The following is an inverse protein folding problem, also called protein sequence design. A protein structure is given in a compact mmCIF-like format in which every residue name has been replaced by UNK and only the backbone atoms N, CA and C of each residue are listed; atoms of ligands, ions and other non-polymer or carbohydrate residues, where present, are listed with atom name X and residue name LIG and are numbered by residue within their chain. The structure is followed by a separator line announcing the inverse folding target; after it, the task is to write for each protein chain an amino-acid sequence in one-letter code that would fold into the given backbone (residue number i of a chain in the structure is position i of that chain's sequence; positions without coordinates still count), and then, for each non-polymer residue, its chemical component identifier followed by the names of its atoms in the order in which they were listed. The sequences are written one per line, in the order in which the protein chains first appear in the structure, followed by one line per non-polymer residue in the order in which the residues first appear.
data_IF_344012845752
#
_entry.id   IF_344012845752
#
_cell.length_a   1.000
_cell.length_b   1.000
_cell.length_c   1.000
_cell.angle_alpha   90.00
_cell.angle_beta   90.00
_cell.angle_gamma   90.00
#
_symmetry.space_group_name_H-M   'P 1'
#
loop_
_entity.id
_entity.type
_entity.pdbx_description
1 polymer ?
#
# COMPACT_ATOMS: atom_id res chain seq x y z
N UNK A 1 32.70 -35.21 -2.03
CA UNK A 1 33.09 -34.01 -3.54
C UNK A 1 31.94 -33.97 -4.12
N UNK A 2 31.83 -32.57 -4.12
CA UNK A 2 30.01 -32.16 -4.77
C UNK A 2 30.29 -32.49 -6.51
N UNK A 3 29.17 -33.53 -6.59
CA UNK A 3 29.08 -33.27 -7.90
C UNK A 3 28.18 -32.23 -8.80
N UNK A 4 28.77 -32.20 -9.94
CA UNK A 4 28.24 -31.29 -10.90
C UNK A 4 26.84 -31.13 -11.39
N UNK A 5 26.25 -30.30 -11.02
CA UNK A 5 24.68 -30.42 -11.28
C UNK A 5 24.61 -30.23 -12.47
N UNK A 6 23.57 -31.44 -13.28
CA UNK A 6 23.02 -31.40 -14.40
C UNK A 6 22.14 -30.45 -15.15
N UNK A 7 21.65 -29.14 -14.30
CA UNK A 7 20.89 -27.91 -15.04
C UNK A 7 21.89 -27.01 -15.27
N UNK A 8 23.15 -26.67 -14.63
CA UNK A 8 23.89 -25.96 -15.15
C UNK A 8 24.87 -26.35 -15.97
N UNK A 9 25.10 -27.91 -16.25
CA UNK A 9 25.61 -28.43 -17.35
C UNK A 9 24.72 -28.18 -18.86
N UNK A 10 23.39 -28.91 -19.04
CA UNK A 10 22.01 -28.22 -19.85
C UNK A 10 22.07 -26.65 -19.82
N UNK A 11 22.75 -25.97 -18.89
CA UNK A 11 22.18 -24.35 -19.36
C UNK A 11 23.63 -23.99 -19.98
N UNK A 12 24.89 -24.29 -19.92
CA UNK A 12 25.92 -23.84 -20.53
C UNK A 12 26.00 -24.53 -22.09
N UNK A 13 25.57 -26.02 -22.40
CA UNK A 13 25.91 -26.51 -23.36
C UNK A 13 24.63 -25.82 -24.20
N UNK A 14 23.67 -25.30 -23.60
CA UNK A 14 22.66 -24.68 -25.00
C UNK A 14 23.11 -23.05 -25.31
N UNK A 15 23.57 -22.41 -24.15
CA UNK A 15 24.09 -21.09 -24.39
C UNK A 15 25.65 -20.66 -25.14
N UNK A 16 26.62 -22.17 -24.97
CA UNK A 16 27.77 -21.75 -25.91
C UNK A 16 27.96 -23.37 -26.91
N UNK A 17 26.49 -23.71 -27.57
CA UNK A 17 26.40 -24.70 -28.21
C UNK A 17 27.45 -25.77 -28.33
N UNK A 18 27.73 -25.85 -27.15
CA UNK A 18 28.34 -26.97 -26.65
C UNK A 18 28.04 -28.10 -26.42
N UNK A 19 28.48 -29.67 -27.26
CA UNK A 19 28.25 -30.88 -26.42
C UNK A 19 28.06 -30.72 -24.98
N UNK A 20 27.41 -31.19 -24.23
CA UNK A 20 27.16 -31.91 -22.64
C UNK A 20 28.75 -32.34 -22.36
N UNK A 21 29.31 -33.26 -22.94
CA UNK A 21 31.00 -33.65 -22.76
C UNK A 21 31.85 -32.89 -22.94
N UNK A 22 32.16 -31.79 -23.66
CA UNK A 22 32.95 -30.92 -23.90
C UNK A 22 32.75 -29.99 -22.85
N UNK A 23 31.35 -29.31 -22.40
CA UNK A 23 31.30 -28.30 -21.44
C UNK A 23 31.85 -29.70 -19.55
N UNK A 24 31.81 -30.47 -19.42
CA UNK A 24 32.04 -31.12 -18.52
C UNK A 24 33.64 -31.40 -18.71
N UNK A 25 34.82 -31.48 -19.91
CA UNK A 25 35.69 -31.42 -20.04
C UNK A 25 36.24 -29.72 -19.62
N UNK A 26 35.48 -29.08 -20.57
CA UNK A 26 36.72 -27.64 -19.86
C UNK A 26 36.09 -26.92 -18.18
N UNK A 27 35.05 -27.76 -17.41
CA UNK A 27 34.56 -27.30 -16.31
C UNK A 27 35.57 -28.03 -15.37
N UNK A 28 35.94 -29.62 -15.70
CA UNK A 28 37.03 -30.10 -14.88
C UNK A 28 38.49 -29.68 -15.31
N UNK A 29 39.01 -29.24 -16.33
CA UNK A 29 39.93 -28.09 -16.67
C UNK A 29 40.11 -26.88 -15.83
N UNK A 30 38.79 -26.58 -15.80
CA UNK A 30 39.02 -24.55 -15.20
C UNK A 30 39.23 -25.17 -13.18
N UNK A 31 38.52 -26.43 -13.22
CA UNK A 31 39.06 -26.81 -11.76
C UNK A 31 40.61 -26.89 -11.56
N UNK A 32 40.88 -27.56 -12.54
CA UNK A 32 42.77 -28.22 -12.16
C UNK A 32 43.37 -26.76 -11.68
N UNK A 33 42.83 -25.43 -12.32
CA UNK A 33 43.55 -24.20 -12.14
C UNK A 33 42.90 -24.02 -11.10
N UNK A 34 41.58 -24.26 -9.72
CA UNK A 34 41.03 -23.57 -9.47
C UNK A 34 40.90 -24.70 -8.29
N UNK A 35 42.15 -25.41 -7.60
CA UNK A 35 41.61 -26.56 -6.39
C UNK A 35 40.54 -26.16 -5.55
N UNK A 36 40.47 -25.23 -4.91
CA UNK A 36 39.66 -25.11 -3.87
C UNK A 36 37.77 -24.81 -4.29
N UNK A 37 37.85 -24.41 -5.77
CA UNK A 37 36.35 -24.27 -6.43
C UNK A 37 35.71 -26.10 -6.37
N UNK A 38 34.50 -25.83 -6.27
CA UNK A 38 33.10 -27.03 -5.99
C UNK A 38 33.19 -27.33 -7.74
N UNK A 39 32.86 -28.17 -8.47
CA UNK A 39 32.44 -28.34 -9.81
C UNK A 39 31.25 -27.04 -10.14
N UNK A 40 30.81 -26.70 -9.36
CA UNK A 40 29.38 -25.96 -10.04
C UNK A 40 30.34 -24.24 -9.99
N UNK A 41 31.58 -24.04 -8.96
CA UNK A 41 32.20 -23.06 -9.02
C UNK A 41 33.08 -22.99 -10.29
N UNK A 42 33.32 -24.03 -10.23
CA UNK A 42 34.83 -24.23 -11.70
C UNK A 42 33.69 -24.12 -12.60
N UNK A 43 32.47 -24.52 -13.14
CA UNK A 43 30.97 -24.09 -14.20
C UNK A 43 31.15 -22.44 -14.13
N UNK A 44 30.98 -21.98 -12.98
CA UNK A 44 31.26 -20.85 -12.77
C UNK A 44 32.20 -19.77 -13.59
N UNK A 45 33.33 -20.07 -13.31
CA UNK A 45 34.59 -19.89 -13.55
C UNK A 45 34.70 -20.08 -14.97
N UNK A 46 34.07 -21.23 -15.95
CA UNK A 46 34.43 -20.92 -16.89
C UNK A 46 32.96 -20.32 -18.04
N UNK A 47 32.13 -20.43 -17.12
CA UNK A 47 31.25 -19.32 -17.89
C UNK A 47 31.26 -17.85 -17.93
N UNK A 48 32.12 -17.24 -17.05
CA UNK A 48 33.08 -15.89 -17.30
C UNK A 48 34.00 -16.30 -18.39
N UNK A 49 34.66 -16.71 -18.07
CA UNK A 49 35.66 -16.72 -19.74
C UNK A 49 34.87 -16.77 -20.91
N UNK A 50 33.64 -17.02 -20.91
CA UNK A 50 33.09 -17.19 -22.11
C UNK A 50 31.71 -16.41 -22.32
N UNK A 51 32.10 -15.27 -21.55
CA UNK A 51 31.01 -13.87 -21.37
C UNK A 51 29.51 -14.35 -21.09
N UNK A 52 29.45 -15.23 -20.05
CA UNK A 52 28.16 -15.76 -19.54
C UNK A 52 28.29 -15.72 -18.00
N UNK A 53 26.70 -16.38 -17.59
CA UNK A 53 26.85 -16.72 -15.99
C UNK A 53 25.97 -17.92 -15.75
N UNK A 54 25.84 -18.69 -14.67
CA UNK A 54 25.29 -19.40 -14.25
C UNK A 54 25.41 -19.32 -12.78
N UNK A 55 25.39 -17.98 -12.20
CA UNK A 55 25.29 -17.46 -10.65
C UNK A 55 24.52 -17.74 -10.21
N UNK A 56 22.96 -17.94 -10.61
CA UNK A 56 21.96 -17.96 -9.44
C UNK A 56 21.46 -19.32 -9.69
N UNK A 57 22.24 -20.30 -10.26
CA UNK A 57 22.25 -21.53 -10.15
C UNK A 57 23.35 -22.57 -8.99
N UNK A 58 24.27 -21.81 -8.93
CA UNK A 58 25.45 -21.88 -7.53
C UNK A 58 24.53 -21.42 -5.87
N UNK A 59 24.62 -22.55 -5.29
CA UNK A 59 24.25 -22.78 -3.62
C UNK A 59 25.27 -21.62 -2.78
N UNK A 60 24.96 -21.77 -1.41
CA UNK A 60 25.82 -20.52 -0.81
C UNK A 60 27.38 -20.99 -0.79
N UNK A 61 26.99 -23.15 -0.82
CA UNK A 61 28.90 -23.61 -0.75
C UNK A 61 29.03 -23.30 -1.95
N UNK A 62 29.09 -23.68 -3.03
CA UNK A 62 29.24 -23.22 -4.13
C UNK A 62 29.89 -22.17 -4.64
N UNK A 63 29.55 -20.85 -3.44
CA UNK A 63 29.20 -19.49 -4.53
C UNK A 63 30.53 -19.00 -3.29
N UNK A 64 30.85 -19.90 -1.91
CA UNK A 64 31.82 -19.77 -0.63
C UNK A 64 33.29 -20.18 -1.27
N UNK A 65 33.28 -21.40 -2.31
CA UNK A 65 34.35 -21.48 -3.09
C UNK A 65 35.03 -20.20 -4.14
N UNK A 66 34.79 -19.96 -4.68
CA UNK A 66 35.10 -19.05 -5.78
C UNK A 66 35.71 -17.83 -4.89
N UNK A 67 36.79 -17.81 -6.45
CA UNK A 67 38.28 -16.67 -5.88
C UNK A 67 37.43 -15.60 -5.83
N UNK A 68 37.84 -14.64 -4.52
CA UNK A 68 37.56 -13.66 -4.08
C UNK A 68 38.23 -12.35 -5.07
N UNK A 69 39.11 -12.42 -6.04
CA UNK A 69 38.84 -10.97 -7.28
C UNK A 69 38.15 -11.65 -8.41
N UNK A 70 37.07 -12.20 -8.41
CA UNK A 70 36.72 -12.18 -9.84
C UNK A 70 35.23 -10.98 -9.85
N UNK A 71 35.73 -10.10 -10.61
CA UNK A 71 34.62 -8.96 -10.66
C UNK A 71 33.47 -9.33 -11.33
N UNK A 72 32.28 -9.36 -10.44
CA UNK A 72 30.89 -9.43 -10.91
C UNK A 72 30.74 -8.27 -11.69
N UNK A 73 30.88 -8.58 -13.38
CA UNK A 73 30.26 -7.54 -14.41
C UNK A 73 28.56 -7.60 -14.05
N UNK A 74 27.93 -6.74 -13.31
CA UNK A 74 26.35 -6.61 -13.56
C UNK A 74 25.63 -6.12 -14.37
N UNK A 75 25.63 -6.77 -15.08
CA UNK A 75 24.66 -6.78 -16.33
C UNK A 75 23.86 -5.92 -16.09
N UNK A 76 23.62 -4.34 -16.28
CA UNK A 76 22.19 -3.36 -16.14
C UNK A 76 21.07 -4.54 -17.36
N UNK A 77 20.01 -4.62 -16.20
CA UNK A 77 19.18 -5.28 -16.55
C UNK A 77 18.56 -3.80 -17.57
N UNK A 78 18.08 -3.86 -18.71
CA UNK A 78 17.30 -2.32 -19.23
C UNK A 78 16.00 -3.33 -19.40
N UNK A 79 14.85 -2.71 -18.28
CA UNK A 79 13.60 -3.25 -18.33
C UNK A 79 13.06 -2.31 -19.43
N UNK A 80 13.08 -2.92 -20.86
CA UNK A 80 12.18 -2.11 -22.10
C UNK A 80 10.91 -2.18 -21.16
N UNK A 81 10.08 -1.46 -20.10
CA UNK A 81 8.98 -0.92 -20.57
C UNK A 81 7.94 -0.94 -21.92
N UNK A 82 7.87 -1.93 -22.67
CA UNK A 82 6.17 -1.48 -23.34
C UNK A 82 5.76 -0.46 -22.70
N UNK A 83 5.79 0.92 -23.05
CA UNK A 83 4.53 2.00 -22.65
C UNK A 83 3.07 1.56 -23.06
N UNK A 84 2.72 0.03 -23.12
CA UNK A 84 1.34 0.12 -23.40
C UNK A 84 0.72 1.38 -22.67
N UNK A 85 0.24 2.27 -24.02
CA UNK A 85 -0.69 3.26 -23.44
C UNK A 85 -1.71 3.19 -22.60
N UNK A 86 -1.69 3.05 -21.11
CA UNK A 86 -2.83 3.50 -20.31
C UNK A 86 -3.91 4.11 -20.85
N UNK A 87 -4.84 3.40 -21.62
CA UNK A 87 -6.66 4.51 -20.94
C UNK A 87 -6.24 4.63 -20.32
N UNK A 88 -6.73 6.24 -19.77
CA UNK A 88 -6.69 6.86 -18.76
C UNK A 88 -7.94 6.38 -18.01
N UNK A 89 -8.09 5.63 -16.87
CA UNK A 89 -9.45 5.31 -16.82
C UNK A 89 -10.28 6.73 -16.03
N UNK A 90 -11.42 7.22 -16.52
CA UNK A 90 -12.38 8.59 -16.44
C UNK A 90 -12.33 8.41 -14.89
N UNK A 91 -11.83 9.15 -14.29
CA UNK A 91 -12.48 9.51 -12.63
C UNK A 91 -13.35 9.32 -12.52
N UNK A 92 -13.72 8.16 -11.65
CA UNK A 92 -15.25 8.21 -11.14
C UNK A 92 -15.00 9.04 -9.56
N UNK A 93 -15.71 9.76 -9.65
CA UNK A 93 -16.30 10.95 -8.62
C UNK A 93 -17.47 9.70 -7.63
N UNK A 94 -16.22 9.18 -6.53
CA UNK A 94 -17.40 8.73 -4.95
C UNK A 94 -17.87 9.61 -4.60
N UNK A 95 -17.10 10.45 -3.86
CA UNK A 95 -17.45 11.92 -2.91
C UNK A 95 -17.29 12.71 -3.72
N UNK A 96 -18.32 14.14 -3.79
CA UNK A 96 -17.71 15.52 -3.93
C UNK A 96 -18.00 16.10 -3.18
N UNK A 97 -16.60 17.09 -2.91
CA UNK A 97 -16.45 17.99 -1.64
C UNK A 97 -15.92 19.09 -2.01
N UNK A 98 -16.43 19.95 -2.36
CA UNK A 98 -15.73 21.34 -2.92
C UNK A 98 -14.72 21.77 -1.80
N UNK A 99 -13.20 22.14 -1.88
CA UNK A 99 -12.52 23.18 -0.54
C UNK A 99 -11.44 23.97 -1.15
N UNK A 100 -11.15 24.96 -0.98
CA UNK A 100 -9.97 25.42 -1.19
C UNK A 100 -8.94 24.90 -0.03
N UNK A 101 -9.19 24.69 0.61
CA UNK A 101 -7.73 24.17 1.27
C UNK A 101 -6.95 22.67 0.72
N UNK A 102 -6.17 23.37 0.70
CA UNK A 102 -5.07 22.01 -0.26
C UNK A 102 -4.81 20.45 0.18
N UNK A 103 -4.80 20.57 1.91
CA UNK A 103 -4.98 19.17 2.38
C UNK A 103 -6.53 18.24 1.77
N UNK A 104 -7.38 19.15 1.98
CA UNK A 104 -8.91 18.62 2.37
C UNK A 104 -9.01 18.21 0.65
N UNK A 105 -8.52 19.15 -0.16
CA UNK A 105 -8.96 19.04 -1.87
C UNK A 105 -7.93 17.81 -2.02
N UNK A 106 -6.95 17.50 -1.53
CA UNK A 106 -5.85 16.22 -1.55
C UNK A 106 -6.54 14.97 -1.20
N UNK A 107 -6.66 15.15 0.24
CA UNK A 107 -7.45 13.34 0.41
C UNK A 107 -8.78 13.26 -0.40
N UNK A 108 -9.59 14.20 -0.85
CA UNK A 108 -11.10 13.84 -1.56
C UNK A 108 -10.25 13.13 -2.80
N UNK A 109 -9.01 14.07 -3.73
CA UNK A 109 -8.99 13.61 -4.69
C UNK A 109 -7.81 12.25 -4.60
N UNK A 110 -7.54 12.11 -3.67
CA UNK A 110 -6.81 10.87 -3.18
C UNK A 110 -7.72 9.41 -3.64
N UNK A 111 -8.77 10.10 -2.77
CA UNK A 111 -10.36 8.96 -2.38
C UNK A 111 -11.09 8.40 -3.65
N UNK A 112 -11.21 9.80 -4.41
CA UNK A 112 -11.64 9.48 -5.92
C UNK A 112 -10.64 8.40 -6.97
N UNK A 113 -9.30 9.06 -6.59
CA UNK A 113 -8.58 7.73 -7.39
C UNK A 113 -8.13 6.73 -7.02
N UNK A 114 -8.15 6.49 -6.30
CA UNK A 114 -8.25 5.21 -5.00
C UNK A 114 -9.99 3.92 -5.64
N UNK A 115 -10.68 4.69 -5.40
CA UNK A 115 -12.03 4.18 -5.82
C UNK A 115 -12.04 3.79 -7.36
N UNK A 116 -11.84 4.63 -7.99
CA UNK A 116 -11.49 4.48 -9.58
C UNK A 116 -10.50 3.61 -10.38
N UNK A 117 -9.04 3.20 -8.93
CA UNK A 117 -8.34 2.39 -9.17
C UNK A 117 -8.92 0.73 -8.91
N UNK A 118 -10.19 0.78 -8.36
CA UNK A 118 -10.42 -0.27 -7.62
C UNK A 118 -9.20 -1.02 -6.19
N UNK A 119 -8.87 -0.08 -5.26
CA UNK A 119 -8.52 -0.39 -3.92
C UNK A 119 -9.08 -0.27 -2.93
N UNK A 120 -10.63 -1.31 -2.59
CA UNK A 120 -11.14 -0.69 -2.06
C UNK A 120 -11.14 -0.65 -0.80
N UNK A 121 -10.32 -1.75 -0.08
CA UNK A 121 -9.66 -1.78 1.26
C UNK A 121 -9.29 -0.09 1.22
N UNK A 122 -8.39 0.69 0.68
CA UNK A 122 -7.75 2.02 1.06
C UNK A 122 -9.14 2.87 0.79
N UNK A 123 -9.55 2.73 0.24
CA UNK A 123 -10.96 3.06 0.23
C UNK A 123 -11.49 3.72 1.32
N UNK A 124 -11.99 2.29 2.08
CA UNK A 124 -12.32 2.45 3.83
C UNK A 124 -11.76 3.31 4.39
N UNK A 125 -10.60 3.09 4.41
CA UNK A 125 -9.40 3.32 5.68
C UNK A 125 -8.81 5.13 5.23
N UNK A 126 -8.94 5.53 3.84
CA UNK A 126 -9.39 6.97 3.69
C UNK A 126 -10.74 7.71 4.15
N UNK A 127 -11.36 7.01 3.74
CA UNK A 127 -13.23 7.34 3.95
C UNK A 127 -13.68 7.82 5.55
N UNK A 128 -13.18 6.42 6.21
CA UNK A 128 -13.35 6.84 7.34
C UNK A 128 -12.26 8.37 8.40
N UNK A 129 -10.68 8.35 7.49
CA UNK A 129 -9.99 9.37 8.08
C UNK A 129 -10.88 11.07 7.61
N UNK A 130 -11.42 11.05 6.46
CA UNK A 130 -11.74 12.05 6.03
C UNK A 130 -12.92 12.43 7.02
N UNK A 131 -14.04 11.69 7.25
CA UNK A 131 -14.82 11.72 7.59
C UNK A 131 -15.14 11.88 9.22
N UNK A 132 -13.89 11.40 9.90
CA UNK A 132 -13.64 11.50 11.17
C UNK A 132 -13.00 13.29 11.34
N UNK A 133 -12.06 13.78 10.30
CA UNK A 133 -11.59 14.77 10.38
C UNK A 133 -12.41 16.11 9.83
N UNK A 134 -13.67 15.84 9.46
CA UNK A 134 -14.72 17.10 8.86
C UNK A 134 -15.45 17.15 10.15
N UNK A 135 -15.89 15.62 10.72
CA UNK A 135 -16.86 15.43 11.93
C UNK A 135 -16.16 16.93 13.16
N UNK A 136 -14.63 16.06 13.35
CA UNK A 136 -13.94 16.97 14.53
C UNK A 136 -13.95 18.52 14.04
N UNK A 137 -13.79 18.66 12.23
CA UNK A 137 -14.16 20.95 12.30
C UNK A 137 -15.27 21.54 12.54
N UNK A 138 -16.38 20.40 12.57
CA UNK A 138 -17.41 20.74 13.12
C UNK A 138 -17.70 21.07 14.26
N UNK A 139 -17.09 20.29 15.24
CA UNK A 139 -16.96 20.18 16.57
C UNK A 139 -16.26 21.47 16.74
N UNK A 140 -15.19 21.77 16.42
CA UNK A 140 -13.85 22.95 16.83
C UNK A 140 -15.14 23.77 16.46
N UNK A 141 -15.62 23.86 15.09
CA UNK A 141 -16.34 25.11 15.18
C UNK A 141 -17.27 25.70 16.20
N UNK A 142 -18.31 24.62 16.38
CA UNK A 142 -19.26 24.67 17.28
C UNK A 142 -19.11 25.09 18.36
N UNK A 143 -18.02 24.36 19.24
CA UNK A 143 -16.94 24.60 21.00
C UNK A 143 -15.92 24.93 20.43
N UNK A 144 -15.84 26.24 20.56
CA UNK A 144 -14.75 26.86 20.58
C UNK A 144 -13.33 26.20 21.76
N UNK A 145 -12.21 26.08 21.57
CA UNK A 145 -11.17 25.53 22.21
C UNK A 145 -11.16 25.96 23.20
N UNK A 146 -11.09 27.52 23.90
CA UNK A 146 -10.65 28.53 25.02
C UNK A 146 -11.55 28.25 26.25
N UNK A 147 -12.29 27.08 25.84
CA UNK A 147 -13.15 26.66 27.03
C UNK A 147 -13.31 25.04 27.16
N UNK A 148 -12.51 24.44 28.43
CA UNK A 148 -11.71 23.23 28.63
C UNK A 148 -12.80 22.07 28.29
N UNK A 149 -14.06 22.38 28.61
CA UNK A 149 -15.32 21.20 28.22
C UNK A 149 -15.48 21.41 26.93
N UNK A 150 -15.47 22.43 25.74
CA UNK A 150 -16.06 22.44 24.99
C UNK A 150 -14.55 21.78 24.15
N UNK A 151 -13.59 21.80 24.51
CA UNK A 151 -11.84 21.39 23.50
C UNK A 151 -11.58 19.92 23.68
N UNK A 152 -12.77 19.55 25.42
CA UNK A 152 -12.61 17.71 25.47
C UNK A 152 -13.67 17.00 24.66
N UNK A 153 -14.15 17.75 23.90
CA UNK A 153 -15.57 17.41 23.33
C UNK A 153 -14.26 16.36 21.96
N UNK A 154 -13.57 16.94 21.24
CA UNK A 154 -12.80 16.08 20.79
C UNK A 154 -11.14 16.04 20.72
N UNK A 155 -10.89 16.44 21.76
CA UNK A 155 -9.18 16.26 21.80
C UNK A 155 -8.87 16.04 23.20
N UNK A 156 -8.22 14.64 23.44
CA UNK A 156 -7.57 14.46 25.11
C UNK A 156 -6.39 15.21 25.21
N UNK A 157 -6.86 15.85 26.28
CA UNK A 157 -5.82 17.15 27.00
C UNK A 157 -4.44 16.07 28.14
N UNK A 158 -5.19 14.97 28.51
CA UNK A 158 -3.78 14.01 29.21
C UNK A 158 -3.17 13.41 28.30
N UNK A 159 -3.70 12.74 27.13
CA UNK A 159 -2.81 12.01 26.14
C UNK A 159 -2.27 12.89 24.98
N UNK A 160 -2.81 14.16 24.89
CA UNK A 160 -2.13 15.19 23.98
C UNK A 160 -2.76 14.80 22.66
N UNK A 161 -3.87 14.41 22.18
CA UNK A 161 -4.24 13.59 20.76
C UNK A 161 -5.52 13.69 20.89
N UNK A 162 -6.25 14.05 19.45
CA UNK A 162 -7.26 13.79 19.22
C UNK A 162 -8.59 12.55 19.76
N UNK A 163 -9.37 12.36 19.97
CA UNK A 163 -9.96 11.32 20.71
C UNK A 163 -10.12 10.89 19.62
N UNK A 164 -10.26 9.47 19.80
CA UNK A 164 -10.99 8.22 19.22
C UNK A 164 -12.20 8.60 18.47
N UNK A 165 -12.09 7.92 16.73
CA UNK A 165 -13.19 8.22 16.13
C UNK A 165 -15.01 8.05 16.65
N UNK A 166 -14.95 6.83 17.87
CA UNK A 166 -16.06 6.24 18.12
C UNK A 166 -16.79 7.06 19.76
N UNK A 167 -15.61 7.76 20.44
CA UNK A 167 -15.59 9.00 21.35
C UNK A 167 -16.32 10.28 20.43
N UNK A 168 -15.62 10.30 19.37
CA UNK A 168 -16.09 11.41 18.41
C UNK A 168 -17.68 11.80 18.41
N UNK A 169 -17.98 10.39 17.75
CA UNK A 169 -19.80 9.98 17.42
C UNK A 169 -20.01 10.13 18.10
N UNK A 170 -19.88 9.64 20.16
CA UNK A 170 -20.62 9.91 20.73
C UNK A 170 -20.92 11.10 21.53
N UNK A 171 -20.00 11.38 21.74
CA UNK A 171 -20.02 12.80 22.04
C UNK A 171 -20.26 14.21 20.63
N UNK A 172 -20.52 13.71 20.06
CA UNK A 172 -21.28 14.68 18.87
C UNK A 172 -23.06 14.22 18.38
N UNK A 173 -23.29 12.75 19.12
CA UNK A 173 -24.37 12.43 19.34
C UNK A 173 -25.43 13.11 20.57
N UNK A 174 -24.61 13.09 21.42
CA UNK A 174 -24.89 13.12 22.92
C UNK A 174 -25.26 14.99 22.53
N UNK A 175 -24.73 15.94 22.01
CA UNK A 175 -24.56 16.94 21.41
C UNK A 175 -25.80 17.60 20.93
N UNK A 176 -26.38 16.65 20.25
CA UNK A 176 -26.98 16.54 18.78
C UNK A 176 -28.31 17.60 18.87
N UNK A 177 -28.85 17.76 20.50
CA UNK A 177 -29.86 19.07 20.67
C UNK A 177 -28.94 21.03 20.05
N UNK A 178 -27.46 20.83 20.55
CA UNK A 178 -27.28 22.08 20.23
C UNK A 178 -26.99 22.41 18.76
N UNK A 179 -27.44 21.32 18.01
CA UNK A 179 -27.82 21.34 16.50
C UNK A 179 -29.22 22.07 15.73
N UNK A 180 -29.89 22.62 16.64
CA UNK A 180 -31.37 22.85 16.89
C UNK A 180 -32.31 22.19 15.70
N UNK A 181 -32.58 22.60 14.76
CA UNK A 181 -33.79 21.95 13.64
C UNK A 181 -32.71 20.31 13.17
N UNK A 182 -31.15 20.91 12.90
CA UNK A 182 -30.14 20.04 12.33
C UNK A 182 -29.88 18.49 13.53
N UNK A 183 -30.67 18.96 14.65
CA UNK A 183 -30.73 17.12 15.72
C UNK A 183 -31.16 15.98 14.94
N UNK A 184 -31.75 15.78 14.09
CA UNK A 184 -32.15 14.89 12.97
C UNK A 184 -31.08 14.37 12.10
N UNK A 185 -30.32 15.00 11.31
CA UNK A 185 -29.42 15.21 10.81
C UNK A 185 -27.89 14.99 11.20
N UNK A 186 -27.64 15.00 12.70
CA UNK A 186 -26.44 14.77 13.71
C UNK A 186 -26.68 13.34 13.78
N UNK A 187 -27.84 13.24 14.54
CA UNK A 187 -28.45 11.50 14.77
C UNK A 187 -28.02 10.64 13.15
N UNK A 188 -28.53 11.27 12.42
CA UNK A 188 -28.26 10.40 10.94
C UNK A 188 -26.87 9.92 10.05
N UNK A 189 -26.38 11.04 10.60
CA UNK A 189 -24.98 11.16 10.77
C UNK A 189 -24.22 10.33 11.49
N UNK A 190 -24.42 10.24 12.91
CA UNK A 190 -23.88 9.06 13.82
C UNK A 190 -24.32 7.84 13.66
N UNK A 191 -25.62 7.33 13.09
CA UNK A 191 -26.21 6.04 12.54
C UNK A 191 -25.05 5.58 11.34
N UNK A 192 -24.54 6.01 10.17
CA UNK A 192 -23.90 6.04 8.88
C UNK A 192 -22.73 6.24 9.49
N UNK A 193 -22.06 6.64 10.21
CA UNK A 193 -20.90 6.85 10.38
C UNK A 193 -20.27 5.84 11.12
N UNK A 194 -20.97 5.06 11.96
CA UNK A 194 -21.32 3.83 13.28
C UNK A 194 -20.81 2.80 12.12
N UNK A 195 -21.31 2.36 10.96
CA UNK A 195 -21.54 1.63 9.87
C UNK A 195 -20.13 1.50 9.46
N UNK A 196 -19.66 3.03 9.23
CA UNK A 196 -18.13 3.32 8.33
C UNK A 196 -17.20 2.89 10.01
N UNK A 197 -17.18 3.41 10.33
CA UNK A 197 -16.29 2.56 12.01
C UNK A 197 -16.21 1.24 12.25
N UNK A 198 -17.13 0.70 12.09
CA UNK A 198 -17.16 -0.63 12.69
C UNK A 198 -16.79 -1.81 11.53
N UNK A 199 -17.01 -1.31 9.77
CA UNK A 199 -16.84 -1.67 9.12
C UNK A 199 -15.14 -1.81 8.39
N UNK A 200 -15.04 -0.16 8.70
CA UNK A 200 -13.38 0.44 8.40
C UNK A 200 -12.83 -0.66 9.67
N UNK A 201 -12.81 -0.72 11.00
CA UNK A 201 -12.19 -1.20 11.73
C UNK A 201 -11.95 -2.67 11.74
N UNK A 202 -13.15 -3.44 11.26
CA UNK A 202 -13.14 -5.19 10.56
C UNK A 202 -11.84 -4.63 9.34
N UNK A 203 -12.21 -3.95 8.71
CA UNK A 203 -11.16 -4.18 7.53
C UNK A 203 -9.90 -3.90 7.47
N UNK A 204 -9.34 -3.19 8.74
CA UNK A 204 -8.21 -2.48 9.35
C UNK A 204 -7.82 -3.50 10.10
N UNK A 205 -8.44 -4.08 11.24
CA UNK A 205 -7.32 -5.06 12.08
C UNK A 205 -7.51 -6.39 11.98
N UNK A 206 -8.55 -6.26 10.75
CA UNK A 206 -8.84 -7.72 10.49
C UNK A 206 -7.60 -7.84 9.22
N UNK A 207 -6.55 -9.06 9.71
CA UNK A 207 -5.68 -9.38 8.19
C UNK A 207 -6.63 -10.45 7.12
N UNK A 208 -7.95 -11.46 7.49
CA UNK A 208 -9.29 -11.87 7.16
C UNK A 208 -9.98 -11.48 5.99
N UNK A 209 -10.03 -9.89 6.04
CA UNK A 209 -11.00 -9.40 5.18
C UNK A 209 -10.48 -8.21 4.05
N UNK A 210 -10.01 -8.96 2.82
CA UNK A 210 -10.04 -7.93 1.21
C UNK A 210 -10.95 -7.48 1.18
N UNK A 211 -11.17 -6.34 1.05
CA UNK A 211 -12.86 -5.67 0.06
C UNK A 211 -12.17 -6.18 -1.33
N UNK A 212 -12.89 -6.67 -1.90
CA UNK A 212 -12.98 -7.59 -3.21
C UNK A 212 -13.66 -6.86 -4.10
N UNK A 213 -15.16 -6.20 -3.47
CA UNK A 213 -16.39 -6.27 -4.49
C UNK A 213 -16.48 -4.25 -4.02
N UNK A 214 -17.05 -3.80 -5.30
CA UNK A 214 -17.41 -1.84 -5.16
C UNK A 214 -18.72 -2.32 -4.67
N UNK A 215 -19.50 -3.13 -4.11
CA UNK A 215 -20.71 -2.64 -3.67
C UNK A 215 -20.54 -2.58 -2.02
N UNK A 216 -19.09 -3.83 -1.84
CA UNK A 216 -19.05 -2.96 -0.18
C UNK A 216 -18.39 -1.36 -0.06
N UNK A 217 -18.20 -0.79 -0.82
CA UNK A 217 -17.70 0.04 -0.64
C UNK A 217 -18.84 1.27 -1.10
N UNK A 218 -20.03 1.30 -1.82
CA UNK A 218 -21.35 1.63 -1.90
C UNK A 218 -22.04 1.96 -0.71
N UNK A 219 -22.09 0.43 0.15
CA UNK A 219 -22.90 0.19 1.33
C UNK A 219 -22.42 1.36 2.17
N UNK A 220 -21.05 1.64 2.21
CA UNK A 220 -20.69 2.55 3.52
C UNK A 220 -21.18 4.01 3.24
N UNK A 221 -22.19 4.25 1.65
CA UNK A 221 -22.67 5.19 1.87
C UNK A 221 -22.44 6.68 1.96
N UNK A 222 -20.66 6.83 1.75
CA UNK A 222 -19.33 8.00 1.66
C UNK A 222 -20.18 8.99 1.43
N UNK A 223 -21.38 9.42 -0.06
CA UNK A 223 -22.13 10.05 -0.80
C UNK A 223 -23.13 10.87 0.48
N UNK A 224 -23.38 9.82 0.98
CA UNK A 224 -24.59 10.47 2.09
C UNK A 224 -24.40 11.20 2.83
N UNK A 225 -23.27 10.53 4.14
CA UNK A 225 -22.50 11.26 5.35
C UNK A 225 -22.63 12.47 4.85
N UNK A 226 -21.14 13.30 3.69
CA UNK A 226 -20.16 14.05 2.89
C UNK A 226 -21.53 15.00 3.05
N UNK A 227 -22.67 14.71 2.24
CA UNK A 227 -23.88 15.82 2.04
C UNK A 227 -24.41 15.77 3.82
N UNK A 228 -24.77 15.18 4.52
CA UNK A 228 -25.00 15.73 5.88
C UNK A 228 -23.72 16.66 6.52
N UNK A 229 -22.48 16.20 6.54
CA UNK A 229 -21.55 16.82 6.39
C UNK A 229 -21.44 18.37 6.16
N UNK A 230 -21.81 18.23 4.49
CA UNK A 230 -21.67 19.57 4.25
C UNK A 230 -22.96 20.64 4.74
N UNK A 231 -24.30 19.71 4.74
CA UNK A 231 -25.36 20.82 5.90
C UNK A 231 -24.91 20.90 7.00
N UNK A 232 -24.11 20.61 7.95
CA UNK A 232 -23.95 20.76 9.33
C UNK A 232 -22.82 21.96 9.03
N UNK A 233 -21.41 22.09 8.57
CA UNK A 233 -20.79 23.01 7.91
C UNK A 233 -21.29 24.07 7.89
N UNK A 234 -22.85 24.04 7.33
CA UNK A 234 -23.39 25.65 6.96
C UNK A 234 -23.95 25.68 7.71
N UNK A 235 -24.74 25.48 8.97
CA UNK A 235 -25.10 25.78 9.85
C UNK A 235 -24.38 26.37 11.55
N UNK A 236 -23.52 25.70 11.06
CA UNK A 236 -21.78 26.27 11.88
C UNK A 236 -20.85 26.87 11.16
N UNK A 237 -21.57 27.62 10.37
CA UNK A 237 -21.09 28.77 9.55
C UNK A 237 -19.34 28.30 9.09
N UNK A 238 -19.03 27.05 8.34
CA UNK A 238 -17.76 26.63 8.11
C UNK A 238 -17.74 26.88 6.44
N UNK A 239 -18.98 26.75 5.77
CA UNK A 239 -19.50 27.02 4.45
C UNK A 239 -20.63 28.06 4.29
#
# INVERSE_FOLDING_TARGET
MSKLKPEILTNLSKKLELSKNSVRQYISRERTKHPKATLNAAAQLFALSNKTTVLRMLDKEDRATLPSNIEMAKEKVIIENKKRGKKEKKMQILVDYETTEHFKKGHIHELNKTYTSGCNTAVFILGRKIVENLIIDILKKKYPEKIKANKELYFDTAQGRLKDFEVILKNLKSKKSDFGSENKAVERLCDLAKVLKDDANNKTHSWYHLVENKKEVENLNLKAIIEIIKKLEKEVGIR
#
